data_IF_267157359912
#
_entry.id   IF_267157359912
#
_cell.length_a   1.000
_cell.length_b   1.000
_cell.length_c   1.000
_cell.angle_alpha   90.00
_cell.angle_beta   90.00
_cell.angle_gamma   90.00
#
_symmetry.space_group_name_H-M   'P 1'
#
loop_
_entity.id
_entity.type
_entity.pdbx_description
1 polymer ?
#
# COMPACT_ATOMS: atom_id res chain seq x y z
N UNK A 1 62.06 -14.18 -5.29
CA UNK A 1 62.83 -13.45 -3.94
C UNK A 1 61.92 -12.60 -2.92
N UNK A 2 61.69 -13.22 -2.48
CA UNK A 2 62.50 -13.68 -0.73
C UNK A 2 62.92 -12.77 -0.15
N UNK A 3 62.64 -12.13 0.68
CA UNK A 3 63.35 -11.52 2.21
C UNK A 3 62.87 -10.23 2.41
N UNK A 4 63.14 -9.12 3.25
CA UNK A 4 63.08 -9.50 4.80
C UNK A 4 62.05 -9.36 5.90
N UNK A 5 62.11 -9.70 6.88
CA UNK A 5 61.72 -9.55 7.93
C UNK A 5 62.48 -9.19 9.23
N UNK A 6 62.61 -7.86 9.77
CA UNK A 6 62.46 -7.98 11.23
C UNK A 6 62.15 -6.54 11.58
N UNK A 7 61.14 -7.21 12.74
CA UNK A 7 61.25 -7.14 14.08
C UNK A 7 61.36 -6.46 15.15
N UNK A 8 60.60 -5.57 15.83
CA UNK A 8 60.47 -5.00 17.25
C UNK A 8 59.80 -5.29 18.16
N UNK A 9 59.57 -6.01 19.58
CA UNK A 9 58.68 -6.18 19.80
C UNK A 9 59.14 -5.08 21.32
N UNK A 10 57.80 -5.10 22.05
CA UNK A 10 57.68 -5.16 23.47
C UNK A 10 57.96 -3.17 24.30
N UNK A 11 56.63 -3.01 24.69
CA UNK A 11 56.34 -2.62 26.20
C UNK A 11 54.99 -2.58 26.76
N UNK A 12 54.99 -3.70 27.34
CA UNK A 12 54.11 -3.83 28.86
C UNK A 12 53.57 -2.52 29.09
N UNK A 13 52.63 -2.07 29.59
CA UNK A 13 52.47 -1.61 31.03
C UNK A 13 51.23 -2.09 31.38
N UNK A 14 50.93 -3.14 32.46
CA UNK A 14 49.82 -3.22 33.42
C UNK A 14 48.92 -2.22 34.28
N UNK A 15 47.22 -2.27 33.91
CA UNK A 15 47.07 -1.31 34.83
C UNK A 15 45.69 -2.37 35.40
N UNK A 16 45.46 -2.42 36.18
CA UNK A 16 44.61 -2.86 36.93
C UNK A 16 43.38 -3.21 36.79
N UNK A 17 42.92 -4.11 36.64
CA UNK A 17 41.26 -4.96 37.07
C UNK A 17 40.46 -4.20 38.07
N UNK A 18 39.15 -3.67 38.27
CA UNK A 18 38.32 -3.09 39.10
C UNK A 18 37.13 -2.69 38.19
N UNK A 19 36.01 -2.88 38.04
CA UNK A 19 35.12 -3.51 38.79
C UNK A 19 33.38 -3.39 37.81
N UNK A 20 32.79 -4.74 38.32
CA UNK A 20 31.42 -4.96 37.61
C UNK A 20 30.36 -3.87 37.78
N UNK A 21 29.96 -3.45 36.88
CA UNK A 21 28.45 -3.08 36.88
C UNK A 21 27.58 -3.68 35.71
N UNK A 22 26.97 -4.77 35.98
CA UNK A 22 25.80 -5.46 34.98
C UNK A 22 24.86 -4.22 34.95
N UNK A 23 24.56 -3.94 33.46
CA UNK A 23 23.20 -3.92 32.92
C UNK A 23 23.33 -4.64 31.49
N UNK A 24 22.72 -6.01 31.99
CA UNK A 24 22.13 -6.81 31.32
C UNK A 24 20.42 -6.49 30.52
N UNK A 25 20.60 -5.42 29.82
CA UNK A 25 19.50 -5.45 29.20
C UNK A 25 19.83 -6.05 27.46
N UNK A 26 19.48 -7.20 27.76
CA UNK A 26 19.25 -8.49 26.33
C UNK A 26 17.87 -8.09 25.89
N UNK A 27 17.57 -6.67 25.61
CA UNK A 27 16.21 -5.95 24.70
C UNK A 27 17.39 -6.90 23.58
N UNK A 28 16.75 -8.27 22.79
CA UNK A 28 16.67 -8.21 21.41
C UNK A 28 16.13 -6.67 20.92
N UNK A 29 16.38 -5.94 20.49
CA UNK A 29 15.85 -4.74 20.26
C UNK A 29 15.39 -5.41 18.68
N UNK A 30 14.49 -5.70 18.41
CA UNK A 30 13.98 -5.86 16.77
C UNK A 30 14.34 -4.74 15.41
N UNK A 31 15.36 -5.02 15.33
CA UNK A 31 15.19 -4.04 13.87
C UNK A 31 14.55 -4.63 13.17
N UNK A 32 13.36 -3.98 13.10
CA UNK A 32 12.38 -3.57 11.66
C UNK A 32 13.43 -3.23 10.47
N UNK A 33 12.73 -4.59 9.28
CA UNK A 33 13.88 -5.25 8.14
C UNK A 33 13.08 -3.69 7.62
N UNK A 34 13.40 -2.66 7.38
CA UNK A 34 12.83 -1.24 6.74
C UNK A 34 13.14 0.05 7.46
N UNK A 35 12.65 0.73 6.24
CA UNK A 35 13.03 2.31 6.46
C UNK A 35 11.58 2.80 6.99
N UNK A 36 11.53 3.33 7.63
CA UNK A 36 9.92 4.16 8.42
C UNK A 36 9.80 5.27 7.71
N UNK A 37 8.47 5.33 7.35
CA UNK A 37 7.76 6.61 7.08
C UNK A 37 6.91 7.18 7.69
N UNK A 38 6.74 8.60 8.12
CA UNK A 38 6.17 9.60 8.99
C UNK A 38 4.59 9.28 8.85
N UNK A 39 4.28 8.51 7.71
CA UNK A 39 2.72 8.03 7.30
C UNK A 39 2.63 6.53 7.43
N UNK A 40 1.19 6.39 7.88
CA UNK A 40 0.55 4.72 7.56
C UNK A 40 0.08 4.34 6.00
N UNK A 41 0.22 3.77 4.83
CA UNK A 41 -0.65 3.60 4.24
C UNK A 41 -1.54 2.22 4.38
N UNK A 42 -2.78 2.02 4.29
CA UNK A 42 -3.05 0.93 4.13
C UNK A 42 -4.84 0.77 3.66
N UNK A 43 -5.35 -0.61 3.55
CA UNK A 43 -6.80 -0.76 2.74
C UNK A 43 -7.60 -0.37 3.50
N UNK A 44 -8.70 0.86 3.04
CA UNK A 44 -9.74 0.92 3.81
C UNK A 44 -10.93 -0.47 3.85
N UNK A 45 -11.35 -0.86 5.00
CA UNK A 45 -12.19 -1.71 5.97
C UNK A 45 -13.28 -1.88 6.51
N UNK A 46 -13.30 -0.43 6.82
CA UNK A 46 -14.28 0.48 8.05
C UNK A 46 -14.78 1.98 7.48
N UNK A 47 -15.97 1.93 7.87
CA UNK A 47 -16.89 3.39 7.57
C UNK A 47 -16.25 4.55 8.02
N UNK A 48 -15.91 4.62 9.04
CA UNK A 48 -14.59 5.40 9.44
C UNK A 48 -13.74 5.37 8.85
N UNK A 49 -12.84 4.66 8.32
CA UNK A 49 -11.43 5.24 7.12
C UNK A 49 -12.39 5.16 5.68
N UNK A 50 -13.09 4.93 5.82
CA UNK A 50 -13.66 5.53 4.31
C UNK A 50 -14.07 7.09 4.68
N UNK A 51 -14.87 7.51 5.61
CA UNK A 51 -15.09 8.57 5.65
C UNK A 51 -13.72 9.56 5.75
N UNK A 52 -12.68 9.23 6.27
CA UNK A 52 -11.53 9.85 6.49
C UNK A 52 -10.77 10.06 4.93
N UNK A 53 -11.13 8.61 4.13
CA UNK A 53 -10.70 8.69 3.09
C UNK A 53 -11.06 9.90 2.27
N UNK A 54 -12.72 9.92 2.16
CA UNK A 54 -13.89 10.90 1.31
C UNK A 54 -13.21 12.35 1.77
N UNK A 55 -13.03 12.40 3.11
CA UNK A 55 -13.00 13.74 3.42
C UNK A 55 -11.39 14.16 2.82
N UNK A 56 -10.32 13.58 2.65
CA UNK A 56 -9.36 14.06 2.19
C UNK A 56 -9.40 14.29 0.64
N UNK A 57 -10.10 13.50 0.03
CA UNK A 57 -10.61 13.78 -1.64
C UNK A 57 -11.24 14.97 -1.47
N UNK A 58 -11.97 15.36 -0.73
CA UNK A 58 -13.08 16.41 -1.06
C UNK A 58 -12.05 17.74 -0.39
N UNK A 59 -11.38 17.43 0.23
CA UNK A 59 -10.59 18.89 0.60
C UNK A 59 -9.31 19.03 -0.46
N UNK A 60 -8.99 18.15 -0.77
CA UNK A 60 -7.78 18.15 -1.93
C UNK A 60 -8.24 18.50 -3.31
N UNK A 61 -9.42 18.06 -3.54
CA UNK A 61 -10.09 18.86 -5.06
C UNK A 61 -10.85 20.09 -4.72
N UNK A 62 -11.08 20.70 -3.82
CA UNK A 62 -11.50 21.69 -3.23
C UNK A 62 -10.66 22.93 -3.27
N UNK A 63 -9.50 22.58 -3.05
CA UNK A 63 -8.83 24.26 -3.64
C UNK A 63 -8.95 24.28 -5.02
N UNK A 64 -9.09 23.44 -6.00
CA UNK A 64 -9.11 24.28 -7.41
C UNK A 64 -10.49 24.06 -7.82
N UNK A 65 -11.53 23.03 -7.61
CA UNK A 65 -12.82 23.08 -7.57
C UNK A 65 -14.10 22.70 -6.55
N UNK A 66 -14.02 23.90 -5.75
CA UNK A 66 -14.94 24.11 -4.41
C UNK A 66 -16.59 23.36 -5.11
N UNK A 67 -16.74 23.34 -6.03
CA UNK A 67 -18.43 22.96 -6.44
C UNK A 67 -18.42 21.10 -6.87
N UNK A 68 -17.43 21.15 -7.26
CA UNK A 68 -16.47 19.64 -7.32
C UNK A 68 -16.56 19.38 -6.06
N UNK A 69 -15.49 19.65 -5.26
CA UNK A 69 -14.99 19.21 -3.84
C UNK A 69 -16.67 18.66 -2.92
N UNK A 70 -17.79 19.74 -3.00
CA UNK A 70 -19.02 18.84 -2.09
C UNK A 70 -19.88 17.88 -3.04
N UNK A 71 -19.68 17.33 -4.28
CA UNK A 71 -20.14 16.20 -4.45
C UNK A 71 -19.12 14.59 -4.49
N UNK A 72 -17.87 15.37 -4.12
CA UNK A 72 -16.76 14.10 -3.78
C UNK A 72 -16.87 13.96 -1.86
N UNK A 73 -17.90 14.92 -1.24
CA UNK A 73 -18.05 14.66 0.24
C UNK A 73 -18.91 13.25 0.64
N UNK A 74 -19.70 12.98 -0.64
CA UNK A 74 -20.41 12.02 -0.41
C UNK A 74 -19.64 10.65 -0.96
N UNK A 75 -19.99 9.39 -0.70
CA UNK A 75 -19.68 8.26 -0.97
C UNK A 75 -19.77 7.82 -2.13
N UNK A 76 -19.02 7.49 -3.13
CA UNK A 76 -19.31 7.22 -4.49
C UNK A 76 -19.85 5.59 -4.21
N UNK A 77 -20.84 5.33 -5.48
CA UNK A 77 -20.60 3.68 -5.83
C UNK A 77 -19.71 3.09 -5.58
N UNK A 78 -18.82 3.56 -6.60
CA UNK A 78 -17.38 3.14 -6.90
C UNK A 78 -16.39 2.49 -5.69
N UNK A 79 -16.54 3.42 -4.57
CA UNK A 79 -15.73 3.27 -3.10
C UNK A 79 -15.92 2.33 -2.67
N UNK A 80 -17.42 1.41 -2.79
CA UNK A 80 -17.99 0.06 -1.92
C UNK A 80 -18.27 -0.80 -3.11
N UNK A 81 -18.12 -0.84 -4.62
CA UNK A 81 -17.65 -1.46 -5.42
C UNK A 81 -17.09 -2.99 -5.52
N UNK A 82 -17.52 -4.42 -5.43
CA UNK A 82 -16.72 -4.99 -5.39
C UNK A 82 -15.61 -5.38 -6.08
N UNK A 83 -15.13 -4.90 -7.02
CA UNK A 83 -14.02 -4.37 -7.72
C UNK A 83 -12.97 -3.94 -7.48
N UNK A 84 -13.12 -3.05 -6.31
CA UNK A 84 -12.88 -1.52 -6.06
C UNK A 84 -12.14 -1.53 -4.96
N UNK A 85 -10.83 -0.87 -4.54
CA UNK A 85 -10.42 -0.85 -3.61
C UNK A 85 -9.46 0.77 -3.42
N UNK A 86 -10.08 1.15 -1.90
CA UNK A 86 -9.69 2.24 -1.14
C UNK A 86 -8.71 2.06 -0.40
N UNK A 87 -7.25 3.28 -0.76
CA UNK A 87 -6.09 3.03 -0.01
C UNK A 87 -5.88 4.39 0.85
N UNK A 88 -5.58 4.54 1.72
CA UNK A 88 -6.15 5.61 3.42
C UNK A 88 -4.65 5.94 3.33
N UNK A 89 -3.88 6.79 3.39
CA UNK A 89 -2.36 7.19 3.95
C UNK A 89 -3.09 8.23 5.25
N UNK A 90 -2.72 7.61 6.44
CA UNK A 90 -2.77 8.59 7.55
C UNK A 90 -0.88 8.92 8.33
N UNK A 91 -1.25 10.42 8.92
CA UNK A 91 -0.05 10.77 10.01
C UNK A 91 -0.07 10.00 11.16
N UNK A 92 1.44 8.93 11.44
CA UNK A 92 1.64 8.43 12.46
C UNK A 92 1.74 9.91 13.44
N UNK A 93 1.86 10.71 13.37
CA UNK A 93 1.95 12.00 14.84
C UNK A 93 0.88 12.12 15.01
N UNK A 94 0.06 12.80 14.02
CA UNK A 94 -1.50 13.37 14.24
C UNK A 94 -2.47 12.21 13.87
N UNK A 95 -2.61 10.96 13.43
CA UNK A 95 -3.41 10.02 13.19
C UNK A 95 -4.63 10.69 11.85
N UNK A 96 -4.45 11.97 11.47
CA UNK A 96 -5.22 12.75 10.35
C UNK A 96 -4.85 11.76 9.03
N UNK A 97 -5.88 11.80 8.22
CA UNK A 97 -5.80 11.49 7.11
C UNK A 97 -5.09 12.63 5.98
N UNK A 98 -3.97 11.89 4.85
CA UNK A 98 -3.23 12.77 5.02
C UNK A 98 -3.33 12.58 3.10
N UNK A 99 -3.70 11.46 2.82
CA UNK A 99 -3.48 10.79 1.60
C UNK A 99 -4.87 9.79 1.22
N UNK A 100 -5.26 9.70 -0.19
CA UNK A 100 -6.06 8.82 -0.63
C UNK A 100 -5.52 8.60 -2.12
N UNK A 101 -5.88 6.92 -2.43
CA UNK A 101 -6.56 6.40 -3.75
C UNK A 101 -7.09 5.41 -3.95
N UNK A 102 -7.78 5.48 -5.09
CA UNK A 102 -9.02 3.85 -4.92
C UNK A 102 -8.55 3.37 -6.23
N UNK A 103 -8.63 2.63 -6.53
CA UNK A 103 -7.92 1.06 -7.19
C UNK A 103 -9.31 0.57 -7.62
N UNK A 104 -9.72 0.78 -9.03
CA UNK A 104 -10.88 -0.50 -9.95
C UNK A 104 -10.25 -1.35 -10.31
N UNK A 105 -10.03 -2.67 -10.40
CA UNK A 105 -9.81 -3.55 -11.17
C UNK A 105 -10.22 -4.21 -12.30
N UNK A 106 -10.18 -4.54 -13.22
CA UNK A 106 -11.15 -5.06 -14.32
C UNK A 106 -11.55 -6.61 -14.36
N UNK A 107 -11.37 -7.38 -12.74
CA UNK A 107 -11.76 -8.73 -12.49
C UNK A 107 -13.03 -8.91 -12.43
N UNK A 108 -14.39 -7.81 -12.08
CA UNK A 108 -15.47 -8.77 -12.02
C UNK A 108 -16.40 -7.81 -13.51
N UNK A 109 -15.57 -6.47 -13.49
CA UNK A 109 -16.25 -5.98 -15.12
C UNK A 109 -15.44 -4.44 -15.59
N UNK A 110 -15.54 -4.31 -16.72
CA UNK A 110 -15.20 -3.58 -17.59
C UNK A 110 -14.59 -2.14 -16.54
N UNK A 111 -13.18 -1.75 -16.74
CA UNK A 111 -13.04 -0.28 -16.39
C UNK A 111 -13.63 0.68 -16.74
N UNK A 112 -13.80 2.13 -16.50
CA UNK A 112 -14.45 2.63 -17.21
C UNK A 112 -13.89 3.65 -18.30
N UNK A 113 -12.35 3.65 -18.37
CA UNK A 113 -11.39 3.49 -19.46
C UNK A 113 -11.94 2.56 -20.65
N UNK A 114 -11.70 1.14 -19.92
CA UNK A 114 -12.03 0.32 -21.43
C UNK A 114 -13.90 0.06 -21.91
N UNK A 115 -14.52 0.72 -21.12
CA UNK A 115 -15.77 1.44 -21.74
C UNK A 115 -15.81 2.45 -22.96
N UNK A 116 -15.28 3.74 -22.63
CA UNK A 116 -15.26 4.77 -23.06
C UNK A 116 -14.44 4.89 -24.63
N UNK A 117 -12.92 4.05 -24.07
CA UNK A 117 -11.83 4.23 -25.41
C UNK A 117 -11.63 2.57 -25.88
N UNK A 118 -11.36 2.80 -27.48
CA UNK A 118 -10.78 1.75 -27.79
C UNK A 118 -9.24 1.24 -27.44
N UNK A 119 -9.14 0.62 -26.87
CA UNK A 119 -7.76 0.53 -25.89
C UNK A 119 -6.68 -0.44 -26.93
N UNK A 120 -5.73 0.21 -26.71
CA UNK A 120 -4.22 -0.82 -27.99
C UNK A 120 -4.47 -2.06 -27.66
N UNK A 121 -3.90 -2.82 -28.98
CA UNK A 121 -4.35 -4.09 -28.76
C UNK A 121 -3.56 -4.70 -27.02
N UNK A 122 -2.60 -4.20 -26.96
CA UNK A 122 -1.76 -4.74 -25.49
C UNK A 122 -2.46 -4.98 -24.21
N UNK A 123 -3.60 -3.49 -24.24
CA UNK A 123 -4.17 -3.89 -22.94
C UNK A 123 -5.27 -4.29 -23.34
N UNK A 124 -5.50 -4.85 -24.40
CA UNK A 124 -7.36 -5.33 -24.14
C UNK A 124 -6.92 -6.81 -23.65
N UNK A 125 -8.18 -7.26 -22.89
CA UNK A 125 -8.13 -9.01 -22.03
C UNK A 125 -7.12 -9.13 -21.26
N UNK A 126 -6.55 -8.04 -21.23
CA UNK A 126 -5.37 -7.52 -19.63
C UNK A 126 -5.97 -7.41 -18.40
N UNK A 127 -5.22 -8.16 -17.39
CA UNK A 127 -5.61 -7.51 -16.24
C UNK A 127 -5.17 -6.47 -15.92
N UNK A 128 -5.76 -5.26 -15.20
CA UNK A 128 -5.50 -4.05 -15.43
C UNK A 128 -6.35 -3.51 -13.81
N UNK A 129 -5.46 -2.53 -13.14
CA UNK A 129 -5.65 -1.58 -12.58
C UNK A 129 -6.55 0.15 -12.53
N UNK A 130 -7.39 0.15 -12.64
CA UNK A 130 -7.59 1.75 -13.23
C UNK A 130 -7.76 2.60 -11.58
N UNK A 131 -6.94 3.84 -11.85
CA UNK A 131 -6.32 4.36 -10.62
C UNK A 131 -7.51 5.46 -10.63
N UNK A 132 -8.01 5.82 -9.69
CA UNK A 132 -8.51 6.80 -9.84
C UNK A 132 -8.65 7.67 -8.23
N UNK A 133 -9.25 9.05 -7.77
CA UNK A 133 -9.21 10.02 -6.79
C UNK A 133 -7.68 9.84 -5.92
N UNK A 134 -7.07 9.54 -6.84
CA UNK A 134 -5.48 10.08 -6.05
C UNK A 134 -5.16 11.57 -5.71
N UNK A 135 -5.34 11.63 -4.18
CA UNK A 135 -5.44 13.16 -3.48
C UNK A 135 -4.84 13.10 -2.44
N UNK A 136 -4.03 13.96 -1.84
CA UNK A 136 -3.33 14.65 -0.69
C UNK A 136 -3.29 15.48 -0.21
N UNK A 137 -3.52 15.72 1.26
CA UNK A 137 -3.20 16.66 1.99
C UNK A 137 -2.35 17.90 1.38
N UNK A 138 -2.51 18.99 1.68
CA UNK A 138 -1.55 20.27 1.52
C UNK A 138 -0.26 20.14 1.85
N UNK A 139 0.91 20.36 2.06
CA UNK A 139 1.89 20.73 2.44
C UNK A 139 3.34 20.11 2.21
N UNK A 140 4.63 19.99 2.96
CA UNK A 140 5.87 19.82 2.47
C UNK A 140 5.69 18.25 1.94
N UNK A 141 4.93 17.33 2.78
CA UNK A 141 5.45 16.10 2.41
C UNK A 141 3.97 15.27 1.32
N UNK A 142 3.91 16.20 0.58
CA UNK A 142 2.61 15.61 -0.61
C UNK A 142 3.41 14.84 -1.49
N UNK A 143 4.47 15.16 -1.73
CA UNK A 143 4.99 14.18 -2.79
C UNK A 143 5.66 12.49 -1.82
N UNK A 144 5.75 12.74 -0.88
CA UNK A 144 6.39 11.50 -0.27
C UNK A 144 5.10 10.40 0.34
N UNK A 145 3.55 11.21 -0.08
CA UNK A 145 2.56 10.61 0.23
C UNK A 145 2.27 10.24 -1.09
N UNK A 146 2.27 10.81 -2.69
CA UNK A 146 2.04 10.19 -3.50
C UNK A 146 3.10 9.10 -3.82
N UNK A 147 4.10 9.12 -3.14
CA UNK A 147 4.84 8.13 -3.62
C UNK A 147 4.86 6.55 -2.76
N UNK A 148 4.30 6.66 -1.65
CA UNK A 148 3.77 5.99 -0.93
C UNK A 148 2.89 5.00 -1.08
N UNK A 149 1.65 5.83 -1.54
CA UNK A 149 -0.15 5.44 -2.24
C UNK A 149 0.61 4.46 -3.63
N UNK A 150 1.51 5.10 -4.48
CA UNK A 150 2.04 4.70 -5.66
C UNK A 150 2.83 3.54 -5.17
N UNK A 151 4.00 3.32 -4.24
CA UNK A 151 4.13 1.77 -4.08
C UNK A 151 3.34 0.79 -3.33
N UNK A 152 2.36 1.08 -2.44
CA UNK A 152 1.41 0.69 -1.97
C UNK A 152 0.18 -0.06 -3.46
N UNK A 153 0.01 0.62 -4.45
CA UNK A 153 -0.09 0.67 -5.69
C UNK A 153 -0.06 -1.02 -6.54
N UNK A 154 1.51 -0.63 -6.64
CA UNK A 154 2.73 -0.90 -7.16
C UNK A 154 2.31 -2.51 -6.60
N UNK A 155 2.74 -2.11 -5.46
CA UNK A 155 2.45 -3.95 -4.25
C UNK A 155 1.62 -4.70 -4.72
N UNK A 156 0.23 -3.76 -4.62
CA UNK A 156 -0.94 -4.40 -4.39
C UNK A 156 -1.13 -5.58 -6.47
N UNK A 157 -0.57 -4.22 -7.46
CA UNK A 157 -1.05 -5.08 -8.52
C UNK A 157 0.27 -6.41 -9.35
N UNK A 158 1.39 -5.90 -8.18
CA UNK A 158 2.13 -7.33 -8.44
C UNK A 158 1.94 -8.38 -7.68
N UNK A 159 1.48 -8.44 -6.87
CA UNK A 159 0.60 -9.40 -5.64
C UNK A 159 -0.68 -9.83 -6.58
N UNK A 160 -1.35 -8.91 -6.89
CA UNK A 160 -2.75 -9.88 -8.04
C UNK A 160 -2.58 -9.63 -9.03
N UNK A 161 -1.38 -10.25 -9.65
CA UNK A 161 -0.69 -10.59 -11.28
C UNK A 161 -1.54 -9.25 -11.93
N UNK A 162 -1.68 -8.14 -12.09
CA UNK A 162 -2.28 -7.24 -13.13
C UNK A 162 -0.88 -6.25 -13.53
N UNK A 163 -1.28 -6.59 -14.63
CA UNK A 163 -0.53 -6.33 -15.96
C UNK A 163 -0.17 -5.00 -15.88
N UNK A 164 -1.31 -4.11 -16.20
CA UNK A 164 -1.18 -2.67 -16.59
C UNK A 164 -2.04 -1.90 -15.74
N UNK A 165 -1.70 -0.82 -14.86
CA UNK A 165 -2.16 0.74 -14.36
C UNK A 165 -2.34 1.25 -15.41
N UNK A 166 -3.81 1.63 -15.32
CA UNK A 166 -4.37 2.96 -16.09
C UNK A 166 -4.81 3.93 -15.05
N UNK A 167 -4.67 5.13 -15.79
CA UNK A 167 -4.91 6.21 -14.95
C UNK A 167 -5.36 7.49 -16.03
N UNK A 168 -6.21 8.45 -15.62
CA UNK A 168 -6.49 9.75 -15.84
C UNK A 168 -6.10 10.85 -14.69
N UNK A 169 -5.04 11.64 -15.92
CA UNK A 169 -4.87 13.08 -15.60
C UNK A 169 -5.30 14.33 -15.85
N UNK A 170 -5.37 15.27 -15.50
CA UNK A 170 -5.38 16.88 -15.86
C UNK A 170 -4.26 17.45 -15.83
N UNK A 171 -4.05 18.46 -16.60
CA UNK A 171 -2.89 19.72 -16.61
C UNK A 171 -2.50 20.47 -15.32
N UNK A 172 -1.43 20.09 -13.94
CA UNK A 172 -0.66 19.52 -14.62
C UNK A 172 -0.28 18.60 -14.12
N UNK A 173 -1.03 17.47 -13.30
CA UNK A 173 -1.24 16.49 -12.34
C UNK A 173 -0.84 15.20 -13.37
N UNK A 174 -0.29 15.32 -14.72
CA UNK A 174 -0.33 14.52 -16.09
C UNK A 174 1.27 14.21 -15.77
N UNK A 175 1.97 15.65 -15.45
CA UNK A 175 3.46 15.08 -15.53
C UNK A 175 4.26 14.72 -14.07
N UNK A 176 3.12 14.44 -13.32
CA UNK A 176 3.47 13.55 -11.98
C UNK A 176 3.65 12.67 -12.31
N UNK A 177 2.35 12.01 -12.85
CA UNK A 177 2.55 10.41 -13.35
C UNK A 177 3.12 10.09 -14.39
N UNK A 178 4.03 11.12 -15.72
CA UNK A 178 5.09 10.75 -16.56
C UNK A 178 6.04 10.75 -16.12
N UNK A 179 6.55 11.71 -14.54
CA UNK A 179 7.61 11.16 -13.79
C UNK A 179 7.84 9.96 -12.93
N UNK A 180 6.74 9.09 -12.96
CA UNK A 180 6.11 7.57 -12.24
C UNK A 180 6.38 6.75 -13.32
N UNK A 181 7.07 7.27 -15.20
CA UNK A 181 7.09 6.33 -15.78
C UNK A 181 5.49 6.03 -16.72
N UNK A 182 4.31 7.02 -16.28
CA UNK A 182 3.19 6.54 -17.16
C UNK A 182 3.19 7.12 -18.70
N UNK A 183 2.98 6.49 -19.67
CA UNK A 183 2.88 6.86 -20.97
C UNK A 183 1.32 6.87 -21.40
N UNK A 184 0.92 7.91 -22.44
CA UNK A 184 -0.26 7.58 -22.85
C UNK A 184 -0.57 7.05 -23.90
N UNK A 185 -2.04 6.51 -23.67
CA UNK A 185 -2.97 5.70 -24.07
C UNK A 185 -2.82 6.46 -25.69
N UNK A 186 -3.53 7.32 -25.50
CA UNK A 186 -4.10 8.32 -26.83
C UNK A 186 -2.75 9.20 -27.52
N UNK A 187 -2.81 8.70 -28.89
CA UNK A 187 -1.76 10.22 -29.95
C UNK A 187 -1.70 11.15 -29.25
N UNK A 188 -0.64 11.65 -29.26
CA UNK A 188 0.12 13.07 -28.97
C UNK A 188 -0.96 14.08 -29.41
N UNK A 189 -1.48 14.82 -28.35
CA UNK A 189 -1.98 15.91 -28.23
C UNK A 189 -3.44 15.48 -28.57
N UNK A 190 -4.40 14.54 -28.02
CA UNK A 190 -5.42 13.94 -28.29
C UNK A 190 -5.76 13.82 -26.60
N UNK A 191 -6.69 14.46 -26.02
CA UNK A 191 -7.24 14.43 -25.01
C UNK A 191 -8.74 13.51 -24.50
N UNK A 192 -9.21 12.84 -23.99
CA UNK A 192 -10.49 12.86 -23.54
C UNK A 192 -11.12 13.30 -22.91
N UNK A 193 -12.14 14.22 -22.85
CA UNK A 193 -13.46 14.82 -22.63
C UNK A 193 -13.70 14.17 -21.58
N UNK A 194 -13.91 14.58 -20.14
CA UNK A 194 -14.84 13.64 -19.25
C UNK A 194 -16.10 14.82 -18.97
N UNK A 195 -17.45 14.40 -18.90
CA UNK A 195 -18.30 14.67 -18.74
C UNK A 195 -18.21 15.42 -17.27
N UNK A 196 -19.31 16.32 -16.78
CA UNK A 196 -19.30 17.20 -16.14
C UNK A 196 -19.59 16.38 -14.23
N UNK A 197 -19.24 15.23 -14.13
CA UNK A 197 -19.65 14.36 -12.74
C UNK A 197 -18.03 14.43 -12.70
N UNK A 198 -17.26 14.53 -13.38
CA UNK A 198 -15.76 14.93 -13.29
C UNK A 198 -15.05 16.39 -13.34
N UNK A 199 -16.04 16.94 -13.40
CA UNK A 199 -15.37 18.58 -13.50
C UNK A 199 -14.87 19.07 -14.57
N UNK A 200 -15.85 18.65 -15.64
CA UNK A 200 -15.89 19.18 -17.06
C UNK A 200 -14.53 19.06 -17.73
N UNK A 201 -13.43 18.40 -17.72
CA UNK A 201 -12.48 18.54 -18.13
C UNK A 201 -11.46 17.88 -19.27
N UNK A 202 -10.72 18.32 -19.76
CA UNK A 202 -9.84 17.16 -20.40
C UNK A 202 -8.66 16.54 -20.12
N UNK A 203 -8.68 15.66 -20.00
CA UNK A 203 -7.70 14.49 -19.07
C UNK A 203 -6.52 14.03 -20.81
N UNK A 204 -5.77 13.42 -19.67
CA UNK A 204 -5.25 12.73 -20.67
C UNK A 204 -4.79 11.45 -19.96
N UNK A 205 -5.49 9.96 -21.02
CA UNK A 205 -5.79 8.76 -20.18
C UNK A 205 -4.47 8.30 -20.46
N UNK A 206 -4.01 7.42 -19.85
CA UNK A 206 -2.10 7.28 -19.27
C UNK A 206 -2.09 5.30 -18.70
N UNK A 207 -1.24 4.56 -19.48
CA UNK A 207 -0.78 3.52 -18.69
C UNK A 207 0.59 3.39 -18.26
N UNK A 208 0.70 2.49 -17.80
CA UNK A 208 2.23 2.11 -16.99
C UNK A 208 1.97 0.40 -16.71
N UNK A 209 3.22 -0.25 -17.42
CA UNK A 209 3.53 -1.55 -17.58
C UNK A 209 4.35 -1.89 -16.16
N UNK A 210 3.76 -2.38 -15.20
CA UNK A 210 3.79 -3.47 -14.02
C UNK A 210 4.58 -4.26 -14.03
N UNK A 211 4.86 -5.01 -15.17
CA UNK A 211 5.86 -6.38 -15.21
C UNK A 211 7.01 -5.51 -15.33
N UNK A 212 7.23 -4.51 -16.47
CA UNK A 212 8.62 -3.82 -16.83
C UNK A 212 9.10 -2.48 -16.55
N UNK A 213 8.35 -2.65 -15.41
CA UNK A 213 8.51 -1.13 -14.22
C UNK A 213 10.13 -0.86 -13.66
N UNK A 214 10.03 -2.50 -13.42
CA UNK A 214 11.40 -2.54 -11.99
C UNK A 214 12.69 -2.55 -13.11
N UNK A 215 12.71 -2.95 -14.34
CA UNK A 215 13.47 -3.01 -15.66
C UNK A 215 13.86 -2.35 -15.79
N UNK A 216 13.48 -1.15 -16.57
CA UNK A 216 12.97 0.27 -16.79
C UNK A 216 13.23 1.45 -15.58
N UNK A 217 13.39 1.26 -14.47
CA UNK A 217 14.29 1.81 -13.32
C UNK A 217 15.56 1.34 -12.94
N UNK A 218 15.94 0.36 -12.90
CA UNK A 218 17.18 -0.49 -12.99
C UNK A 218 17.95 -0.11 -14.01
N UNK A 219 17.81 -0.10 -15.02
CA UNK A 219 18.38 0.59 -16.52
C UNK A 219 18.52 1.90 -16.33
N UNK A 220 17.70 2.94 -15.96
CA UNK A 220 17.76 3.90 -16.33
C UNK A 220 18.16 4.85 -14.76
N UNK A 221 19.03 3.82 -13.85
CA UNK A 221 19.30 4.08 -12.72
C UNK A 221 18.11 5.24 -11.65
N UNK A 222 17.02 4.56 -12.21
CA UNK A 222 15.94 5.88 -12.08
C UNK A 222 15.36 5.72 -10.25
N UNK A 223 15.78 6.80 -9.44
CA UNK A 223 15.53 7.42 -7.92
C UNK A 223 14.18 5.69 -7.73
N UNK A 224 13.17 5.52 -8.25
CA UNK A 224 12.01 5.29 -7.56
C UNK A 224 12.84 3.48 -7.91
N UNK A 225 13.85 3.12 -8.43
CA UNK A 225 14.43 1.77 -8.04
C UNK A 225 14.07 1.66 -6.86
N UNK A 226 15.29 2.38 -6.01
CA UNK A 226 15.04 2.32 -4.89
C UNK A 226 14.30 2.31 -3.69
N UNK A 227 13.44 3.57 -3.71
CA UNK A 227 12.17 3.72 -3.43
C UNK A 227 10.67 2.34 -3.22
N UNK A 228 10.53 2.24 -4.74
CA UNK A 228 9.40 0.88 -5.51
C UNK A 228 10.44 -0.40 -4.66
N UNK A 229 11.35 -0.93 -5.10
CA UNK A 229 11.66 -2.00 -5.60
C UNK A 229 12.95 -2.45 -4.33
N UNK A 230 13.98 -1.48 -3.95
CA UNK A 230 14.76 -2.23 -2.90
C UNK A 230 14.65 -1.78 -1.63
N UNK A 231 13.98 -0.68 -1.20
CA UNK A 231 13.66 -0.50 0.74
C UNK A 231 12.30 -1.20 0.62
N UNK A 232 12.25 -1.50 2.26
CA UNK A 232 11.14 -2.01 2.54
C UNK A 232 10.87 -1.09 3.61
N UNK A 233 9.17 -0.72 3.36
CA UNK A 233 8.31 0.59 4.38
C UNK A 233 7.73 -0.46 5.23
N UNK A 234 7.35 -0.92 6.29
CA UNK A 234 6.88 -1.31 6.86
C UNK A 234 5.11 -0.96 6.87
N UNK A 235 5.46 0.89 7.09
CA UNK A 235 4.13 1.18 7.37
C UNK A 235 3.35 1.15 6.18
N UNK A 236 3.55 0.44 4.68
CA UNK A 236 2.93 0.37 3.75
C UNK A 236 2.12 -1.29 3.66
N UNK A 237 1.11 -0.88 4.86
CA UNK A 237 0.60 -2.17 5.18
C UNK A 237 -0.65 -2.69 4.36
N UNK A 238 -0.56 -2.67 3.19
CA UNK A 238 -1.38 -3.38 2.07
C UNK A 238 -1.72 -5.21 2.16
N UNK A 239 -1.08 -5.31 2.84
CA UNK A 239 -0.80 -7.11 3.09
C UNK A 239 -1.11 -7.72 4.96
N UNK A 240 -1.24 -6.85 5.78
CA UNK A 240 -1.15 -6.82 7.20
C UNK A 240 -2.16 -8.24 7.45
N UNK A 241 -3.18 -8.36 7.01
CA UNK A 241 -4.11 -9.60 6.94
C UNK A 241 -3.66 -10.83 6.89
N UNK A 242 -2.81 -10.73 6.09
CA UNK A 242 -1.83 -11.79 5.75
C UNK A 242 -0.45 -12.30 6.63
N UNK A 243 -0.12 -12.11 7.62
CA UNK A 243 0.31 -12.14 9.00
C UNK A 243 -0.26 -13.19 10.06
N UNK A 244 -0.02 -13.87 9.79
CA UNK A 244 -0.18 -15.36 10.44
C UNK A 244 -0.47 -15.38 12.28
N UNK A 245 -0.59 -13.68 12.40
CA UNK A 245 -0.88 -13.61 14.07
C UNK A 245 -1.98 -13.96 14.53
N UNK A 246 -2.48 -14.20 14.05
CA UNK A 246 -3.78 -14.86 14.16
C UNK A 246 -4.19 -16.35 14.29
N UNK A 247 -2.81 -16.83 14.01
CA UNK A 247 -2.84 -18.46 13.69
C UNK A 247 -2.05 -18.94 15.32
N UNK A 248 -2.84 -18.38 16.13
CA UNK A 248 -3.05 -19.46 17.43
C UNK A 248 -3.90 -19.86 16.82
N UNK A 249 -3.90 -21.24 17.31
CA UNK A 249 -5.52 -22.24 16.91
C UNK A 249 -6.12 -21.86 18.44
N UNK A 250 -7.32 -21.63 17.61
CA UNK A 250 -8.27 -21.61 19.27
C UNK A 250 -8.01 -23.08 19.93
N UNK A 251 -7.39 -23.37 20.69
CA UNK A 251 -7.33 -24.06 21.21
C UNK A 251 -8.90 -24.94 21.69
N UNK A 252 -9.13 -25.87 20.98
CA UNK A 252 -10.22 -26.91 21.21
C UNK A 252 -10.21 -26.92 22.68
N UNK A 253 -11.30 -26.50 23.09
CA UNK A 253 -11.78 -26.58 24.72
C UNK A 253 -11.95 -28.43 24.51
N UNK A 254 -10.46 -29.04 24.56
CA UNK A 254 -10.81 -30.24 25.28
C UNK A 254 -11.74 -30.81 25.90
N UNK A 255 -12.77 -31.49 25.71
CA UNK A 255 -13.76 -31.99 26.77
C UNK A 255 -13.28 -32.31 28.07
N UNK A 256 -13.21 -31.25 28.88
CA UNK A 256 -12.70 -31.77 30.49
C UNK A 256 -14.09 -33.53 30.38
N UNK A 257 -13.39 -34.36 30.13
CA UNK A 257 -14.52 -35.84 30.17
C UNK A 257 -13.60 -36.99 30.67
N UNK A 258 -13.83 -37.25 32.02
CA UNK A 258 -12.81 -37.79 32.73
C UNK A 258 -11.88 -37.45 33.87
N UNK A 259 -11.93 -37.52 35.15
CA UNK A 259 -12.47 -38.89 35.48
C UNK A 259 -12.88 -38.52 37.20
N UNK A 260 -13.72 -39.11 37.32
CA UNK A 260 -14.32 -39.14 39.18
C UNK A 260 -15.97 -39.97 38.69
N UNK A 261 -15.17 -41.34 39.31
CA UNK A 261 -16.22 -42.27 39.04
C UNK A 261 -17.59 -41.65 39.98
N UNK A 262 -18.88 -42.84 39.73
CA UNK A 262 -19.13 -43.50 40.72
C UNK A 262 -20.58 -44.11 39.80
N UNK A 263 -20.30 -45.66 39.64
CA UNK A 263 -20.91 -46.60 39.25
C UNK A 263 -22.51 -46.91 39.98
N UNK A 264 -23.86 -46.82 39.42
CA UNK A 264 -24.85 -47.65 39.55
C UNK A 264 -25.64 -48.25 38.08
N UNK A 265 -25.48 -49.55 38.16
CA UNK A 265 -26.29 -50.32 36.89
C UNK A 265 -27.74 -50.65 37.27
N UNK A 266 -28.52 -51.16 36.65
CA UNK A 266 -29.36 -50.71 36.14
C UNK A 266 -31.32 -51.75 36.65
N UNK A 267 -32.11 -50.39 37.02
CA UNK A 267 -33.60 -51.22 36.26
C UNK A 267 -34.42 -50.35 36.11
N UNK A 268 -35.91 -50.69 35.31
CA UNK A 268 -37.02 -50.73 35.43
C UNK A 268 -37.52 -48.95 34.66
N UNK A 269 -38.37 -49.02 33.38
CA UNK A 269 -39.44 -49.54 33.06
C UNK A 269 -40.67 -48.78 33.74
N UNK A 270 -41.23 -47.77 33.25
CA UNK A 270 -42.89 -48.03 32.88
C UNK A 270 -43.27 -46.66 33.77
N UNK A 271 -44.02 -46.07 33.35
CA UNK A 271 -45.58 -44.69 33.20
C UNK A 271 -45.14 -43.97 34.01
N UNK A 272 -45.36 -42.77 33.72
CA UNK A 272 -47.28 -42.08 33.76
C UNK A 272 -47.08 -40.99 31.88
#
# INVERSE_FOLDING_TARGET
>A
MLRSLEDRTLLMQSGSVQGEASDASTGTQYIRPGESLPIRVRVVRTENQLSKAIKVRADAYGRHTPAFADALRVVEPDDVDRSSLVLLAESKVTGEAVGTLRIHTNFDSPTYLERVLTLPAFLRGTGIAYVTRLAVAGGPNGSSVKLALFKALYRYCLATQISWILAVAREPVDRDLARLGFLDILPQGQKLRRPADFGEVDVRPLYFDVLEAEHRWREARHPLYDFMVRKIHPDIEIFASVSSAWATPRQSRSRLASRGERWLEPTQIMAV
#
